data_IF_678409887716
#
_entry.id   IF_678409887716
#
_cell.length_a   1.000
_cell.length_b   1.000
_cell.length_c   1.000
_cell.angle_alpha   90.00
_cell.angle_beta   90.00
_cell.angle_gamma   90.00
#
_symmetry.space_group_name_H-M   'P 1'
#
loop_
_entity.id
_entity.type
_entity.pdbx_description
1 polymer ?
#
# COMPACT_ATOMS: atom_id res chain seq x y z
N UNK A 1 -16.34 -2.98 -37.83
CA UNK A 1 -16.58 -1.93 -39.13
C UNK A 1 -15.53 -0.36 -38.08
N UNK A 2 -14.61 -0.57 -38.71
CA UNK A 2 -13.41 0.41 -38.27
C UNK A 2 -14.13 1.61 -39.07
N UNK A 3 -14.65 2.82 -38.62
CA UNK A 3 -15.03 4.38 -39.21
C UNK A 3 -13.47 5.13 -39.62
N UNK A 4 -13.57 4.71 -40.66
CA UNK A 4 -12.39 5.73 -41.55
C UNK A 4 -12.53 7.53 -40.91
N UNK A 5 -11.77 7.78 -40.04
CA UNK A 5 -11.74 9.40 -39.97
C UNK A 5 -11.27 10.29 -40.61
N UNK A 6 -11.00 9.99 -41.40
CA UNK A 6 -10.46 11.13 -42.64
C UNK A 6 -11.63 11.77 -43.28
N UNK A 7 -12.40 11.01 -43.81
CA UNK A 7 -13.78 11.17 -44.07
C UNK A 7 -14.92 11.57 -43.43
N UNK A 8 -15.64 12.84 -43.54
CA UNK A 8 -16.71 13.55 -42.66
C UNK A 8 -17.87 12.54 -43.35
N UNK A 9 -18.90 12.10 -42.78
CA UNK A 9 -19.50 10.93 -42.99
C UNK A 9 -21.14 11.44 -43.40
N UNK A 10 -20.69 13.06 -43.40
CA UNK A 10 -22.37 14.12 -43.45
C UNK A 10 -22.05 14.88 -44.59
N UNK A 11 -20.43 15.19 -44.75
CA UNK A 11 -20.30 15.86 -46.06
C UNK A 11 -19.56 15.76 -47.20
N UNK A 12 -18.91 14.51 -47.10
CA UNK A 12 -17.78 13.77 -47.49
C UNK A 12 -16.44 14.67 -48.03
N UNK A 13 -16.38 15.90 -46.74
CA UNK A 13 -15.17 16.24 -46.86
C UNK A 13 -14.10 15.63 -46.36
N UNK A 14 -12.78 15.83 -46.81
CA UNK A 14 -11.41 15.85 -46.20
C UNK A 14 -10.88 16.76 -44.79
N UNK A 15 -11.79 17.63 -45.27
CA UNK A 15 -10.99 18.88 -44.18
C UNK A 15 -11.58 18.92 -43.01
N UNK A 16 -10.70 19.44 -41.93
CA UNK A 16 -11.47 18.85 -40.55
C UNK A 16 -10.50 19.93 -39.73
N UNK A 17 -11.32 20.86 -39.15
CA UNK A 17 -10.73 21.51 -37.35
C UNK A 17 -10.32 20.31 -36.77
N UNK A 18 -9.02 20.73 -35.77
CA UNK A 18 -8.64 20.08 -34.72
C UNK A 18 -9.55 20.39 -33.66
N UNK A 19 -10.46 19.49 -32.90
CA UNK A 19 -11.70 19.44 -31.70
C UNK A 19 -10.38 19.07 -30.39
N UNK A 20 -10.49 20.00 -29.70
CA UNK A 20 -9.76 18.99 -28.35
C UNK A 20 -10.00 17.90 -28.19
N UNK A 21 -9.04 17.28 -27.60
CA UNK A 21 -9.29 16.05 -27.26
C UNK A 21 -9.41 15.00 -26.04
N UNK A 22 -10.57 14.60 -26.27
CA UNK A 22 -11.38 13.60 -25.40
C UNK A 22 -10.62 13.20 -24.32
N UNK A 23 -9.79 13.36 -23.35
CA UNK A 23 -9.57 12.21 -22.41
C UNK A 23 -10.09 11.80 -21.52
N UNK A 24 -10.16 10.64 -21.08
CA UNK A 24 -10.85 9.88 -20.32
C UNK A 24 -10.24 8.77 -19.57
N UNK A 25 -10.17 9.27 -18.12
CA UNK A 25 -9.21 8.38 -16.98
C UNK A 25 -10.20 7.20 -16.65
N UNK A 26 -10.02 6.16 -17.02
CA UNK A 26 -10.72 4.68 -16.42
C UNK A 26 -9.66 4.08 -15.35
N UNK A 27 -10.59 3.90 -14.19
CA UNK A 27 -9.94 3.06 -13.15
C UNK A 27 -10.11 1.89 -13.27
N UNK A 28 -8.56 0.77 -13.74
CA UNK A 28 -8.33 -0.61 -13.69
C UNK A 28 -7.87 -0.97 -12.02
N UNK A 29 -8.57 -1.91 -11.93
CA UNK A 29 -7.87 -3.31 -10.70
C UNK A 29 -6.82 -3.91 -11.07
N UNK A 30 -5.32 -3.79 -10.81
CA UNK A 30 -4.52 -4.57 -10.76
C UNK A 30 -4.15 -5.07 -9.34
N UNK A 31 -4.27 -6.13 -8.83
CA UNK A 31 -4.04 -6.99 -7.32
C UNK A 31 -2.25 -6.90 -7.49
N UNK A 32 -2.11 -6.73 -6.05
CA UNK A 32 -0.59 -6.98 -5.72
C UNK A 32 -0.14 -7.88 -6.35
N UNK A 33 1.29 -7.65 -7.03
CA UNK A 33 2.27 -8.39 -7.76
C UNK A 33 3.11 -8.47 -7.16
N UNK A 34 3.94 -9.87 -6.69
CA UNK A 34 5.24 -10.12 -5.65
C UNK A 34 6.52 -10.61 -6.87
N UNK A 35 7.76 -10.19 -7.01
CA UNK A 35 8.58 -10.76 -7.43
C UNK A 35 9.57 -11.01 -6.68
N UNK A 36 10.19 -12.43 -7.54
CA UNK A 36 11.59 -12.89 -6.24
C UNK A 36 12.46 -12.57 -7.39
N UNK A 37 13.28 -11.66 -6.53
CA UNK A 37 14.95 -10.69 -7.65
C UNK A 37 16.07 -12.03 -6.62
N UNK A 38 16.85 -12.02 -7.82
CA UNK A 38 17.84 -13.66 -7.49
C UNK A 38 18.94 -12.14 -7.87
N UNK A 39 19.68 -12.25 -6.61
CA UNK A 39 21.22 -11.37 -7.24
C UNK A 39 22.24 -12.91 -7.46
N UNK A 40 23.04 -12.47 -8.67
CA UNK A 40 23.88 -13.06 -8.94
C UNK A 40 25.39 -12.84 -9.01
N UNK A 41 25.90 -13.29 -7.70
CA UNK A 41 27.45 -13.31 -7.44
C UNK A 41 28.30 -13.80 -8.59
N UNK A 42 28.74 -13.07 -9.24
CA UNK A 42 29.94 -13.63 -10.67
C UNK A 42 31.02 -14.01 -10.23
N UNK A 43 31.53 -14.90 -10.10
CA UNK A 43 33.24 -15.29 -9.37
C UNK A 43 33.67 -15.90 -10.80
N UNK A 44 35.13 -15.05 -10.88
CA UNK A 44 35.99 -15.27 -11.76
C UNK A 44 37.13 -16.27 -11.09
N UNK A 45 37.84 -16.87 -11.38
CA UNK A 45 39.15 -17.70 -10.68
C UNK A 45 40.29 -17.25 -12.39
N UNK A 46 41.47 -16.46 -11.36
CA UNK A 46 42.66 -16.38 -12.28
C UNK A 46 43.01 -17.53 -12.99
N UNK A 47 43.79 -17.94 -13.98
CA UNK A 47 43.87 -18.95 -14.12
C UNK A 47 45.62 -18.95 -13.77
N UNK A 48 46.27 -17.77 -13.82
CA UNK A 48 47.64 -18.09 -13.61
C UNK A 48 48.32 -17.81 -12.04
N UNK A 49 47.29 -17.60 -11.21
CA UNK A 49 47.45 -17.00 -9.71
C UNK A 49 46.75 -17.55 -8.82
N UNK A 50 45.75 -18.49 -9.16
CA UNK A 50 44.49 -19.21 -8.11
C UNK A 50 44.07 -18.06 -7.48
N UNK A 51 43.57 -16.89 -8.00
CA UNK A 51 43.25 -15.98 -7.31
C UNK A 51 41.63 -15.74 -7.79
N UNK A 52 40.71 -15.87 -6.40
CA UNK A 52 39.08 -15.54 -6.89
C UNK A 52 38.79 -14.08 -7.00
N UNK A 53 38.22 -13.76 -8.13
CA UNK A 53 37.48 -12.31 -7.81
C UNK A 53 36.07 -12.45 -7.92
N UNK A 54 35.70 -11.86 -7.19
CA UNK A 54 34.07 -11.99 -7.05
C UNK A 54 33.71 -10.09 -7.32
N UNK A 55 32.32 -10.57 -8.06
CA UNK A 55 31.37 -9.01 -7.91
C UNK A 55 31.13 -8.55 -7.43
N UNK A 56 30.38 -7.43 -7.07
CA UNK A 56 29.89 -6.79 -5.58
C UNK A 56 28.18 -7.36 -5.37
N UNK A 57 27.78 -7.61 -4.19
CA UNK A 57 26.82 -7.92 -4.13
C UNK A 57 25.69 -6.78 -3.68
N UNK A 58 24.38 -6.55 -3.79
CA UNK A 58 23.69 -5.50 -3.56
C UNK A 58 23.98 -6.11 -1.31
N UNK A 59 23.29 -4.52 -0.65
CA UNK A 59 23.17 -4.75 0.16
C UNK A 59 21.90 -4.94 0.51
N UNK A 60 21.39 -6.33 1.60
CA UNK A 60 20.26 -6.20 1.76
C UNK A 60 19.79 -5.28 2.80
N UNK A 61 18.40 -5.04 3.42
CA UNK A 61 17.46 -4.52 4.52
C UNK A 61 17.76 -5.20 5.68
N UNK A 62 17.76 -6.52 5.65
CA UNK A 62 18.00 -7.66 6.56
C UNK A 62 19.01 -8.26 6.02
N UNK A 63 19.92 -8.44 6.94
CA UNK A 63 21.86 -9.19 6.50
C UNK A 63 20.84 -10.40 6.39
N UNK A 64 21.51 -11.24 5.53
CA UNK A 64 20.90 -12.87 4.89
C UNK A 64 19.32 -13.01 5.35
N UNK A 65 18.62 -12.36 4.95
CA UNK A 65 17.29 -12.36 5.14
C UNK A 65 16.38 -12.30 3.84
N UNK A 66 15.30 -13.24 3.47
CA UNK A 66 14.18 -13.53 2.47
C UNK A 66 13.86 -11.96 2.06
N UNK A 67 13.71 -10.67 2.82
CA UNK A 67 12.80 -9.99 2.15
C UNK A 67 13.69 -8.82 1.70
N UNK A 68 13.65 -8.54 0.48
CA UNK A 68 13.53 -7.50 -0.23
C UNK A 68 13.19 -6.09 0.08
N UNK A 69 13.60 -4.81 -0.08
CA UNK A 69 13.54 -3.60 0.41
C UNK A 69 11.86 -3.56 -0.08
N UNK A 70 11.33 -3.93 -1.16
CA UNK A 70 9.87 -3.10 -1.36
C UNK A 70 8.98 -4.61 -0.28
N UNK A 71 9.59 -5.73 -0.37
CA UNK A 71 8.56 -6.39 0.72
C UNK A 71 8.41 -5.47 2.13
N UNK A 72 9.64 -5.63 2.64
CA UNK A 72 9.26 -4.98 3.68
C UNK A 72 8.77 -3.63 4.28
N UNK A 73 8.59 -2.68 2.78
CA UNK A 73 7.91 -1.63 3.18
C UNK A 73 6.32 -1.48 3.27
N UNK A 74 5.96 -2.82 2.48
CA UNK A 74 4.33 -3.00 2.19
C UNK A 74 4.05 -3.88 3.38
N UNK A 75 5.10 -4.55 4.12
CA UNK A 75 4.82 -5.33 5.22
C UNK A 75 4.46 -4.03 6.48
N UNK A 76 5.36 -3.35 6.39
CA UNK A 76 5.12 -2.05 7.47
C UNK A 76 3.91 -1.64 6.80
N UNK A 77 3.16 -0.55 6.38
CA UNK A 77 2.23 -0.19 5.52
C UNK A 77 1.25 -0.75 5.92
N UNK A 78 0.94 -2.19 5.29
CA UNK A 78 -0.28 -2.94 5.63
C UNK A 78 -0.44 -3.14 7.32
N UNK A 79 1.00 -3.12 8.01
CA UNK A 79 0.06 -3.66 9.09
C UNK A 79 -0.06 -2.14 10.09
N UNK A 80 0.94 -1.21 9.85
CA UNK A 80 0.97 -0.08 10.66
C UNK A 80 -0.06 1.14 10.02
N UNK A 81 -0.27 1.56 8.96
CA UNK A 81 -1.22 2.49 8.14
C UNK A 81 -2.68 1.90 8.09
N UNK A 82 -2.56 0.54 7.28
CA UNK A 82 -3.36 -0.02 6.54
C UNK A 82 -4.55 -1.25 7.75
N UNK A 83 -3.89 -1.21 9.09
CA UNK A 83 -4.25 -1.80 10.62
C UNK A 83 -4.03 -3.04 9.82
N UNK A 84 -4.29 -4.23 9.18
CA UNK A 84 -3.58 -5.36 8.44
C UNK A 84 -2.95 -6.11 9.34
N UNK A 85 -3.74 -6.94 10.30
CA UNK A 85 -3.10 -7.79 11.39
C UNK A 85 -2.44 -8.92 10.76
N UNK A 86 -0.97 -9.51 10.98
CA UNK A 86 -0.40 -10.33 10.46
C UNK A 86 -0.57 -11.32 10.02
N UNK A 87 -1.66 -12.42 10.84
CA UNK A 87 -2.23 -13.50 10.44
C UNK A 87 -3.04 -12.89 8.87
N UNK A 88 -3.51 -11.77 9.19
CA UNK A 88 -4.39 -11.78 7.68
C UNK A 88 -3.84 -11.42 6.62
N UNK A 89 -2.66 -10.55 6.73
CA UNK A 89 -1.74 -10.71 5.75
C UNK A 89 -0.67 -11.75 5.10
N UNK A 90 -0.47 -12.87 5.80
CA UNK A 90 -0.20 -14.16 5.42
C UNK A 90 -1.52 -14.94 4.62
N UNK A 91 -2.35 -14.84 4.96
CA UNK A 91 -3.54 -15.63 3.64
C UNK A 91 -3.48 -14.91 2.88
N UNK A 92 -3.36 -13.18 2.70
CA UNK A 92 -3.42 -12.39 1.76
C UNK A 92 -1.78 -12.69 0.98
N UNK A 93 -1.20 -13.18 1.73
CA UNK A 93 0.01 -13.61 0.52
C UNK A 93 0.11 -14.72 0.26
N UNK A 94 -0.55 -16.07 1.02
CA UNK A 94 -1.04 -17.75 0.64
C UNK A 94 -1.99 -17.56 -0.38
N UNK A 95 -3.19 -16.44 -0.67
CA UNK A 95 -3.76 -16.45 -2.11
C UNK A 95 -2.77 -16.17 -3.50
N UNK A 96 -1.77 -15.81 -2.72
CA UNK A 96 -0.70 -15.34 -4.34
C UNK A 96 0.42 -16.47 -4.71
N UNK A 97 -0.05 -17.63 -3.87
CA UNK A 97 1.16 -18.91 -3.85
C UNK A 97 1.96 -19.07 -3.19
N UNK A 98 2.53 -17.36 -2.12
CA UNK A 98 3.29 -17.40 -1.49
C UNK A 98 3.08 -17.74 0.10
N UNK A 99 4.06 -18.84 0.67
CA UNK A 99 3.54 -19.01 2.00
C UNK A 99 5.02 -18.15 3.02
N UNK A 100 4.64 -17.48 3.48
CA UNK A 100 4.74 -16.37 4.62
C UNK A 100 4.30 -16.72 5.72
N UNK A 101 5.05 -17.52 6.97
CA UNK A 101 4.47 -18.01 8.39
C UNK A 101 4.54 -16.15 9.25
N UNK A 102 3.48 -16.11 10.18
CA UNK A 102 3.48 -14.94 10.99
C UNK A 102 4.61 -14.75 12.06
N UNK A 103 5.36 -15.54 12.03
CA UNK A 103 6.73 -15.34 12.96
C UNK A 103 7.62 -15.01 12.30
N UNK A 104 7.66 -15.04 10.58
CA UNK A 104 8.42 -14.81 9.82
C UNK A 104 8.46 -13.02 9.72
N UNK A 105 7.01 -12.72 9.74
CA UNK A 105 6.66 -11.23 9.22
C UNK A 105 7.07 -10.70 10.72
N UNK A 106 6.76 -11.12 12.04
CA UNK A 106 6.41 -10.87 13.05
C UNK A 106 8.56 -10.25 13.64
N UNK A 107 9.30 -10.75 13.18
CA UNK A 107 11.16 -11.00 13.12
C UNK A 107 11.54 -10.38 11.90
N UNK A 108 10.61 -9.81 10.71
CA UNK A 108 11.14 -8.56 9.89
C UNK A 108 10.62 -7.60 10.44
N UNK A 109 9.25 -7.10 10.88
CA UNK A 109 9.25 -6.37 11.78
C UNK A 109 9.69 -5.61 12.36
N UNK A 110 9.98 -6.50 13.32
CA UNK A 110 11.04 -6.23 14.89
C UNK A 110 12.55 -5.92 13.95
N UNK A 111 13.12 -6.36 12.73
CA UNK A 111 14.53 -5.67 12.53
C UNK A 111 14.03 -4.54 11.60
N UNK A 112 12.98 -4.30 10.93
CA UNK A 112 12.79 -3.29 10.32
C UNK A 112 12.49 -2.17 10.81
N UNK A 113 11.78 -2.11 11.91
CA UNK A 113 12.05 -1.25 13.51
C UNK A 113 13.05 -0.47 13.98
N UNK A 114 13.98 -1.59 14.04
CA UNK A 114 15.54 -1.26 14.68
C UNK A 114 16.32 -0.32 13.63
N UNK A 115 15.69 -0.41 11.61
CA UNK A 115 16.65 -0.13 11.11
C UNK A 115 16.19 0.93 10.86
N UNK A 116 15.23 1.51 11.30
CA UNK A 116 14.37 2.70 10.93
C UNK A 116 14.50 3.75 12.48
N UNK A 117 15.32 3.13 13.68
CA UNK A 117 14.78 4.12 14.49
C UNK A 117 16.11 5.37 14.57
N UNK A 118 16.89 5.35 14.15
CA UNK A 118 17.67 6.63 13.39
C UNK A 118 16.71 7.61 12.82
N UNK A 119 15.80 7.56 11.74
CA UNK A 119 14.91 8.12 10.85
C UNK A 119 14.07 9.12 12.18
N UNK A 120 13.19 8.13 13.02
CA UNK A 120 12.30 7.93 13.90
C UNK A 120 12.86 9.25 14.74
N UNK A 121 14.34 8.92 15.36
CA UNK A 121 14.27 9.65 16.13
C UNK A 121 14.98 11.39 15.50
N UNK A 122 15.32 10.85 14.31
CA UNK A 122 15.66 12.51 13.13
C UNK A 122 14.08 13.41 13.13
N UNK A 123 12.87 12.43 12.94
CA UNK A 123 11.51 13.52 12.89
C UNK A 123 11.46 13.57 13.94
N UNK A 124 11.37 12.67 14.91
CA UNK A 124 10.78 13.22 16.59
C UNK A 124 11.84 14.93 17.07
N UNK A 125 12.64 14.62 16.45
CA UNK A 125 13.61 15.80 16.61
C UNK A 125 13.23 17.03 15.98
N UNK A 126 13.01 16.47 14.75
CA UNK A 126 12.51 17.76 13.89
C UNK A 126 11.09 18.30 14.38
N UNK A 127 10.16 17.55 14.38
CA UNK A 127 8.65 18.21 15.13
C UNK A 127 8.64 18.78 16.51
N UNK A 128 9.55 18.42 17.34
CA UNK A 128 10.17 18.79 18.63
C UNK A 128 10.43 20.54 18.03
N UNK A 129 11.61 20.36 17.08
CA UNK A 129 11.94 21.90 16.42
C UNK A 129 10.95 23.03 16.64
N UNK A 130 9.85 22.42 15.55
CA UNK A 130 8.59 23.25 15.43
C UNK A 130 7.60 22.92 16.11
N UNK A 131 7.40 22.59 17.16
CA UNK A 131 6.81 23.05 18.38
C UNK A 131 7.33 23.86 19.35
N UNK A 132 8.36 23.62 19.58
CA UNK A 132 9.39 25.33 19.85
C UNK A 132 8.89 26.65 19.77
N UNK A 133 8.36 26.73 18.10
CA UNK A 133 8.35 28.13 17.55
C UNK A 133 6.75 28.38 17.68
N UNK A 134 6.08 27.75 18.49
CA UNK A 134 4.33 27.83 18.16
C UNK A 134 4.05 28.80 19.55
N UNK A 135 5.01 28.81 20.66
CA UNK A 135 4.80 29.35 22.17
C UNK A 135 5.53 30.10 22.40
N UNK A 136 6.06 31.37 21.84
CA UNK A 136 6.51 32.56 21.79
C UNK A 136 5.18 33.71 20.90
N UNK A 137 4.17 33.15 21.07
CA UNK A 137 2.88 34.31 21.28
C UNK A 137 3.18 35.40 22.49
N UNK A 138 3.56 36.42 22.70
CA UNK A 138 3.51 37.28 24.05
C UNK A 138 1.97 37.44 24.55
N UNK A 139 2.00 36.18 25.46
CA UNK A 139 0.48 36.90 26.35
C UNK A 139 -0.11 38.20 26.31
N UNK A 140 -0.08 38.42 25.83
CA UNK A 140 -0.56 40.02 26.00
C UNK A 140 -1.28 40.17 27.15
N UNK A 141 -1.17 41.26 28.35
CA UNK A 141 -2.50 41.60 29.22
C UNK A 141 -3.45 42.42 28.90
N UNK A 142 -4.79 41.62 29.90
CA UNK A 142 -5.59 42.46 30.04
C UNK A 142 -6.40 42.94 29.06
N UNK A 143 -7.72 42.28 28.57
CA UNK A 143 -8.87 42.27 28.45
C UNK A 143 -10.29 41.28 29.10
N UNK A 144 -10.76 41.68 30.28
CA UNK A 144 -11.94 41.26 31.03
C UNK A 144 -12.89 41.12 29.85
N UNK A 145 -13.66 40.47 29.52
CA UNK A 145 -14.63 40.48 29.36
C UNK A 145 -15.38 38.97 29.19
N UNK A 146 -16.06 38.40 30.48
CA UNK A 146 -16.55 37.32 30.75
C UNK A 146 -17.61 36.69 29.67
N UNK A 147 -18.17 36.80 28.71
CA UNK A 147 -19.58 36.67 27.77
C UNK A 147 -19.25 36.49 26.44
N UNK A 148 -18.06 36.04 26.19
CA UNK A 148 -18.07 35.63 25.07
C UNK A 148 -17.38 34.04 25.23
N UNK A 149 -17.15 33.21 26.05
CA UNK A 149 -16.88 32.33 25.94
C UNK A 149 -17.79 30.62 25.93
N UNK A 150 -19.19 31.27 25.48
CA UNK A 150 -19.96 30.29 25.67
C UNK A 150 -20.40 29.90 23.96
N UNK A 151 -19.86 30.58 23.33
CA UNK A 151 -20.28 29.63 21.61
C UNK A 151 -19.06 29.06 21.01
N UNK A 152 -18.01 28.80 21.65
CA UNK A 152 -16.66 27.94 20.82
C UNK A 152 -16.91 26.58 21.33
N UNK A 153 -17.56 26.16 21.74
CA UNK A 153 -18.02 24.94 22.90
C UNK A 153 -19.62 23.94 22.45
N UNK A 154 -20.01 24.75 21.50
CA UNK A 154 -21.60 24.05 21.34
C UNK A 154 -21.51 22.92 19.70
N UNK A 155 -20.23 22.29 19.34
CA UNK A 155 -19.98 21.33 18.84
C UNK A 155 -19.80 20.28 19.50
N UNK A 156 -19.67 19.72 20.59
CA UNK A 156 -19.14 18.50 21.66
C UNK A 156 -21.03 18.36 22.45
N UNK A 157 -21.77 18.30 21.21
CA UNK A 157 -22.98 17.33 21.44
C UNK A 157 -23.97 17.10 20.37
N UNK A 158 -23.47 16.46 19.38
CA UNK A 158 -24.04 14.93 18.47
C UNK A 158 -23.24 14.10 17.91
N UNK A 159 -23.53 12.77 18.42
CA UNK A 159 -22.67 11.95 18.10
C UNK A 159 -22.75 10.43 19.08
N UNK A 160 -23.65 9.72 19.48
CA UNK A 160 -23.95 8.62 20.12
C UNK A 160 -23.15 7.56 19.34
N UNK A 161 -22.73 6.75 19.97
CA UNK A 161 -21.79 5.74 20.03
C UNK A 161 -22.15 4.28 19.62
N UNK A 162 -21.57 4.35 18.50
CA UNK A 162 -21.61 2.72 17.39
C UNK A 162 -21.57 1.65 18.24
N UNK A 163 -22.93 1.37 18.55
CA UNK A 163 -22.57 -0.12 18.95
C UNK A 163 -22.10 -1.02 17.65
N UNK A 164 -21.23 -2.28 18.54
CA UNK A 164 -21.05 -2.97 17.40
C UNK A 164 -22.10 -3.53 16.02
N UNK A 165 -21.63 -3.90 15.10
CA UNK A 165 -22.76 -4.64 14.21
C UNK A 165 -22.39 -5.90 14.28
N UNK A 166 -23.48 -6.45 14.98
CA UNK A 166 -23.88 -8.07 15.22
C UNK A 166 -25.13 -8.05 14.13
N UNK A 167 -24.66 -9.27 13.18
CA UNK A 167 -25.36 -9.84 12.51
C UNK A 167 -25.44 -9.29 10.84
N UNK A 168 -24.47 -10.57 10.01
CA UNK A 168 -24.83 -10.95 8.69
C UNK A 168 -24.03 -12.03 8.04
N UNK A 169 -24.98 -13.29 8.55
CA UNK A 169 -24.71 -14.40 8.70
C UNK A 169 -24.33 -14.75 6.98
N UNK A 170 -23.52 -14.42 5.83
CA UNK A 170 -23.37 -14.45 4.61
C UNK A 170 -22.96 -16.00 3.99
N UNK A 171 -22.45 -16.85 5.16
CA UNK A 171 -21.70 -17.84 4.93
C UNK A 171 -22.52 -19.28 4.76
N UNK A 172 -24.31 -18.90 4.60
CA UNK A 172 -25.49 -19.76 4.44
C UNK A 172 -26.12 -19.57 3.46
N UNK A 173 -26.05 -18.49 2.54
CA UNK A 173 -26.49 -17.74 1.20
C UNK A 173 -25.36 -18.09 0.18
N UNK A 174 -24.05 -18.10 0.52
CA UNK A 174 -23.33 -18.50 -0.38
C UNK A 174 -23.30 -20.22 -1.23
N UNK A 175 -23.03 -20.50 0.13
CA UNK A 175 -23.33 -22.18 -0.42
C UNK A 175 -24.64 -22.84 -1.14
N UNK A 176 -25.83 -21.99 -1.40
CA UNK A 176 -26.99 -22.03 -2.11
C UNK A 176 -26.98 -21.69 -3.37
N UNK A 177 -25.63 -21.04 -3.87
CA UNK A 177 -25.78 -20.44 -5.34
C UNK A 177 -24.67 -21.51 -5.69
N UNK A 178 -23.61 -21.97 -4.88
CA UNK A 178 -22.55 -23.06 -5.80
C UNK A 178 -23.57 -24.36 -6.12
N UNK A 179 -24.75 -24.65 -5.43
CA UNK A 179 -25.04 -26.34 -5.28
C UNK A 179 -26.36 -25.94 -6.78
N UNK A 180 -26.58 -24.60 -7.31
CA UNK A 180 -27.19 -24.23 -8.35
C UNK A 180 -26.27 -24.35 -9.91
N UNK A 181 -25.00 -24.11 -10.06
CA UNK A 181 -24.64 -24.72 -11.34
C UNK A 181 -24.36 -26.34 -11.98
N UNK A 182 -24.76 -26.17 -13.01
CA UNK A 182 -24.97 -27.81 -13.70
C UNK A 182 -23.59 -28.03 -14.03
N UNK A 183 -23.33 -28.90 -13.65
CA UNK A 183 -21.56 -29.91 -13.71
C UNK A 183 -21.88 -30.00 -15.34
N UNK A 184 -20.94 -29.31 -16.13
CA UNK A 184 -20.87 -29.84 -17.24
C UNK A 184 -20.04 -31.47 -17.42
N UNK A 185 -20.59 -31.91 -18.37
CA UNK A 185 -20.37 -33.72 -18.08
C UNK A 185 -18.67 -33.84 -18.63
N UNK A 186 -18.14 -34.28 -18.40
CA UNK A 186 -16.61 -35.17 -18.87
C UNK A 186 -17.05 -35.87 -20.45
N UNK A 187 -17.03 -35.41 -21.69
CA UNK A 187 -16.64 -36.14 -22.59
C UNK A 187 -14.94 -36.63 -22.79
N UNK A 188 -14.85 -37.96 -22.95
CA UNK A 188 -13.57 -38.92 -23.37
C UNK A 188 -13.16 -37.93 -24.56
N UNK A 189 -12.27 -38.06 -24.61
CA UNK A 189 -10.94 -38.44 -25.41
C UNK A 189 -9.72 -38.72 -25.60
#
# INVERSE_FOLDING_TARGET
MTRNVDICPTCGGASFLKAADRVVQVLEHVPASVKIVRHVEKRMICRDGDTTVAGEMPTLPIERGKPGPGLLAHIMIAKFDDHIPLYRLSEMYERLGIDISRSVMADWVGRASSLLAPLVSATRAHSASLHSNENNAPSNAGTKHPELFRSANRNRQLGNPRKPFSGLDNASQIRRCLSSLPTAEKTKR
#
